data_IF_244818761316
#
_entry.id   IF_244818761316
#
_cell.length_a   1.000
_cell.length_b   1.000
_cell.length_c   1.000
_cell.angle_alpha   90.00
_cell.angle_beta   90.00
_cell.angle_gamma   90.00
#
_symmetry.space_group_name_H-M   'P 1'
#
loop_
_entity.id
_entity.type
_entity.pdbx_description
1 polymer ?
#
# COMPACT_ATOMS: atom_id res chain seq x y z
N UNK A 1 2.14 -8.75 10.00
CA UNK A 1 2.13 -7.40 9.37
C UNK A 1 0.54 -6.87 8.69
N UNK A 2 0.10 -5.82 9.01
CA UNK A 2 -0.94 -5.65 8.43
C UNK A 2 -1.33 -4.31 7.53
N UNK A 3 -1.09 -4.19 6.27
CA UNK A 3 -1.14 -3.24 5.24
C UNK A 3 -2.80 -2.21 5.67
N UNK A 4 -2.50 -1.03 5.31
CA UNK A 4 -3.74 -0.36 5.50
C UNK A 4 -3.09 0.57 3.69
N UNK A 5 -4.48 0.68 3.15
CA UNK A 5 -4.97 1.29 1.62
C UNK A 5 -6.09 2.37 1.70
N UNK A 6 -5.42 3.86 1.73
CA UNK A 6 -6.44 4.94 1.56
C UNK A 6 -5.95 5.62 0.05
N UNK A 7 -7.41 5.49 -0.83
CA UNK A 7 -7.25 5.44 -2.10
C UNK A 7 -7.79 7.23 -2.22
N UNK A 8 -7.11 7.97 -2.17
CA UNK A 8 -7.97 9.48 -2.52
C UNK A 8 -7.64 9.29 -4.26
N UNK A 9 -8.74 10.85 -4.50
CA UNK A 9 -8.95 11.13 -5.84
C UNK A 9 -7.44 11.64 -6.71
N UNK A 10 -6.52 12.10 -5.70
CA UNK A 10 -5.22 12.58 -6.36
C UNK A 10 -3.82 11.49 -5.90
N UNK A 11 -3.88 11.21 -4.69
CA UNK A 11 -3.08 10.22 -3.95
C UNK A 11 -3.43 8.73 -3.52
N UNK A 12 -2.67 7.84 -3.33
CA UNK A 12 -3.28 6.67 -2.65
C UNK A 12 -1.65 6.61 -1.51
N UNK A 13 -2.08 6.02 -0.60
CA UNK A 13 -1.44 5.94 0.21
C UNK A 13 -1.46 4.33 0.95
N UNK A 14 -0.48 3.35 1.31
CA UNK A 14 0.10 2.79 1.77
C UNK A 14 0.57 2.42 2.90
N UNK A 15 0.16 2.08 3.55
CA UNK A 15 0.93 1.64 5.11
C UNK A 15 1.52 0.50 5.58
N UNK A 16 2.24 0.34 6.46
CA UNK A 16 2.47 -1.36 6.89
C UNK A 16 3.08 -1.23 8.30
N UNK A 17 1.84 -1.93 9.07
CA UNK A 17 2.00 -1.73 10.72
C UNK A 17 2.55 -2.89 11.27
N UNK A 18 3.16 -3.15 12.11
CA UNK A 18 3.30 -4.33 12.93
C UNK A 18 2.03 -4.87 13.77
N UNK A 19 1.96 -5.87 14.89
CA UNK A 19 1.59 -6.52 15.35
C UNK A 19 1.23 -5.43 16.66
N UNK A 20 1.90 -4.92 17.07
CA UNK A 20 1.52 -3.16 17.76
C UNK A 20 0.41 -2.61 17.03
N UNK A 21 0.68 -2.24 15.78
CA UNK A 21 -0.01 -1.36 15.52
C UNK A 21 1.18 0.09 15.05
N UNK A 22 2.32 -0.14 15.16
CA UNK A 22 3.58 0.43 15.09
C UNK A 22 3.73 0.63 13.53
N UNK A 23 3.60 1.69 13.05
CA UNK A 23 4.35 2.24 11.40
C UNK A 23 5.63 1.86 11.61
N UNK A 24 5.57 0.80 10.48
CA UNK A 24 6.85 0.21 9.87
C UNK A 24 6.96 0.87 8.75
N UNK A 25 6.07 1.00 7.68
CA UNK A 25 6.69 1.72 6.33
C UNK A 25 5.34 3.14 5.99
N UNK A 26 5.31 3.46 5.25
CA UNK A 26 4.40 4.40 4.50
C UNK A 26 4.50 5.00 2.93
N UNK A 27 3.69 4.19 2.27
CA UNK A 27 4.46 4.85 0.54
C UNK A 27 3.33 6.12 -0.17
N UNK A 28 3.19 6.41 -0.53
CA UNK A 28 2.81 7.91 -1.43
C UNK A 28 2.73 7.16 -3.36
N UNK A 29 1.82 6.64 -3.84
CA UNK A 29 1.94 7.25 -5.29
C UNK A 29 0.77 8.38 -5.62
N UNK A 30 0.88 8.47 -7.16
CA UNK A 30 -0.19 8.96 -8.11
C UNK A 30 -1.44 8.27 -8.11
N UNK A 31 -3.02 8.74 -7.61
CA UNK A 31 -4.19 7.76 -8.06
C UNK A 31 -4.01 8.12 -9.80
N UNK A 32 -4.19 6.84 -10.12
CA UNK A 32 -4.84 6.53 -11.51
C UNK A 32 -5.98 6.52 -11.54
N UNK A 33 -6.50 7.30 -13.04
CA UNK A 33 -8.04 7.69 -12.55
C UNK A 33 -8.76 6.64 -13.30
N UNK A 34 -8.14 5.31 -13.73
CA UNK A 34 -9.16 4.49 -14.39
C UNK A 34 -9.02 3.00 -13.46
N UNK A 35 -10.09 2.25 -13.55
CA UNK A 35 -10.09 1.53 -12.61
C UNK A 35 -9.06 0.27 -12.65
N UNK A 36 -8.32 -0.06 -13.88
CA UNK A 36 -7.16 -1.04 -13.98
C UNK A 36 -5.92 -0.48 -13.58
N UNK A 37 -5.79 0.67 -13.38
CA UNK A 37 -4.83 1.91 -13.17
C UNK A 37 -5.03 1.60 -11.49
N UNK A 38 -5.72 1.82 -10.52
CA UNK A 38 -6.17 2.20 -9.37
C UNK A 38 -5.81 0.76 -9.05
N UNK A 39 -6.28 -0.06 -9.54
CA UNK A 39 -6.03 -1.85 -9.54
C UNK A 39 -4.58 -2.14 -9.43
N UNK A 40 -3.98 -1.68 -10.05
CA UNK A 40 -2.73 -1.87 -10.53
C UNK A 40 -1.78 -1.41 -9.44
N UNK A 41 -1.80 0.28 -9.26
CA UNK A 41 -1.39 0.81 -8.47
C UNK A 41 -1.44 0.37 -6.98
N UNK A 42 -2.47 0.09 -6.53
CA UNK A 42 -2.97 -0.87 -5.04
C UNK A 42 -2.15 -2.19 -5.05
N UNK A 43 -1.59 -2.80 -6.09
CA UNK A 43 -0.96 -4.07 -5.93
C UNK A 43 0.34 -3.72 -5.91
N UNK A 44 1.32 -2.72 -6.38
CA UNK A 44 2.70 -2.17 -6.84
C UNK A 44 3.10 -1.88 -5.40
N UNK A 45 1.87 -1.33 -4.49
CA UNK A 45 1.70 -0.73 -2.92
C UNK A 45 2.07 -2.03 -2.09
N UNK A 46 1.49 -2.86 -2.50
CA UNK A 46 1.07 -3.95 -1.60
C UNK A 46 2.52 -5.06 -2.22
N UNK A 47 3.10 -5.01 -3.11
CA UNK A 47 4.05 -5.98 -3.62
C UNK A 47 5.23 -5.11 -3.19
N UNK A 48 5.29 -3.70 -3.00
CA UNK A 48 6.08 -3.17 -2.37
C UNK A 48 6.56 -3.77 -0.73
N UNK A 49 5.73 -3.62 -0.70
CA UNK A 49 6.01 -4.37 1.08
C UNK A 49 5.91 -5.39 1.25
N UNK A 50 5.30 -6.99 0.39
CA UNK A 50 6.37 -7.81 0.85
C UNK A 50 7.74 -8.10 0.84
N UNK A 51 7.51 -7.46 -0.77
CA UNK A 51 9.04 -7.47 -1.05
C UNK A 51 10.27 -7.11 0.13
N UNK A 52 9.81 -5.96 0.54
CA UNK A 52 10.53 -5.95 1.86
C UNK A 52 10.26 -6.63 3.02
N UNK A 53 9.35 -6.58 3.46
CA UNK A 53 8.90 -7.26 4.70
C UNK A 53 8.67 -8.97 5.25
N UNK A 54 8.08 -9.65 3.94
CA UNK A 54 8.38 -10.71 3.51
C UNK A 54 6.36 -10.99 3.24
N UNK A 55 6.10 -12.06 2.89
CA UNK A 55 4.77 -12.24 2.87
C UNK A 55 3.59 -12.08 4.06
N UNK A 56 2.71 -11.19 3.94
CA UNK A 56 1.76 -11.43 5.19
C UNK A 56 1.22 -12.37 4.93
N UNK A 57 1.47 -13.69 5.29
CA UNK A 57 0.73 -14.72 6.10
C UNK A 57 -0.14 -14.40 7.35
#
# INVERSE_FOLDING_TARGET
VKIGIDLGGTKTEGILLNSKGKELKRRRIKTEKNYKGTINGIVSVVKDFENEFGNCS
#
